data_IF_154976037581
#
_entry.id   IF_154976037581
#
_cell.length_a   1.000
_cell.length_b   1.000
_cell.length_c   1.000
_cell.angle_alpha   90.00
_cell.angle_beta   90.00
_cell.angle_gamma   90.00
#
_symmetry.space_group_name_H-M   'P 1'
#
loop_
_entity.id
_entity.type
_entity.pdbx_description
1 polymer ?
#
# COMPACT_ATOMS: atom_id res chain seq x y z
N UNK A 1 -3.48 21.01 12.23
CA UNK A 1 -1.96 20.84 13.11
C UNK A 1 -2.24 19.42 13.81
N UNK A 2 -3.48 19.05 14.09
CA UNK A 2 -3.04 17.54 14.95
C UNK A 2 -2.95 16.31 13.85
N UNK A 3 -3.85 16.65 12.72
CA UNK A 3 -3.58 15.62 11.43
C UNK A 3 -2.22 15.30 11.08
N UNK A 4 -1.51 16.37 11.17
CA UNK A 4 0.07 16.15 10.41
C UNK A 4 1.18 15.23 11.36
N UNK A 5 0.89 15.64 12.90
CA UNK A 5 1.11 14.99 13.81
C UNK A 5 1.07 13.46 14.17
N UNK A 6 -0.39 13.01 14.22
CA UNK A 6 -0.65 11.51 13.85
C UNK A 6 -0.76 11.37 12.30
N UNK A 7 -0.07 11.24 11.48
CA UNK A 7 0.56 11.01 10.28
C UNK A 7 1.37 10.76 10.16
N UNK A 8 2.55 11.50 11.13
CA UNK A 8 4.08 11.10 10.82
C UNK A 8 4.75 9.92 11.26
N UNK A 9 4.15 9.30 11.98
CA UNK A 9 4.57 7.90 12.40
C UNK A 9 3.96 6.85 11.48
N UNK A 10 2.93 7.17 10.98
CA UNK A 10 2.12 5.97 10.10
C UNK A 10 3.76 6.44 8.56
N UNK A 11 3.64 7.96 7.81
CA UNK A 11 4.22 7.48 7.04
C UNK A 11 5.72 7.50 7.11
N UNK A 12 6.20 7.62 7.97
CA UNK A 12 7.84 6.96 8.66
C UNK A 12 7.70 5.43 8.91
N UNK A 13 6.71 4.57 8.67
CA UNK A 13 6.56 3.16 8.71
C UNK A 13 6.38 2.99 6.81
N UNK A 14 5.51 3.93 6.32
CA UNK A 14 5.38 4.08 4.82
C UNK A 14 6.21 3.90 3.82
N UNK A 15 7.57 5.48 4.22
CA UNK A 15 8.93 5.06 3.93
C UNK A 15 9.46 3.93 4.24
N UNK A 16 9.59 3.72 5.43
CA UNK A 16 10.17 2.15 5.42
C UNK A 16 10.27 1.37 4.59
N UNK A 17 8.75 0.74 4.38
CA UNK A 17 8.39 -0.20 3.74
C UNK A 17 8.46 0.06 2.02
N UNK A 18 8.39 0.91 1.62
CA UNK A 18 8.87 1.39 0.56
C UNK A 18 10.46 1.53 -0.31
N UNK A 19 11.04 1.71 1.26
CA UNK A 19 12.87 1.41 0.66
C UNK A 19 13.25 -0.09 1.34
N UNK A 20 12.03 -0.91 1.33
CA UNK A 20 12.11 -2.25 1.59
C UNK A 20 13.03 -2.56 3.16
N UNK A 21 12.84 -1.96 3.84
CA UNK A 21 13.61 -1.65 5.06
C UNK A 21 12.91 -2.27 6.10
N UNK A 22 12.91 -3.65 6.37
CA UNK A 22 12.46 -4.91 7.13
C UNK A 22 12.72 -4.55 8.37
N UNK A 23 14.02 -3.92 8.53
CA UNK A 23 14.55 -4.15 10.15
C UNK A 23 13.98 -2.83 10.65
N UNK A 24 13.50 -1.94 9.83
CA UNK A 24 12.83 -0.40 10.08
C UNK A 24 11.35 -0.36 10.41
N UNK A 25 10.55 -1.37 9.57
CA UNK A 25 9.89 -1.23 9.91
C UNK A 25 9.41 -2.17 11.08
N UNK A 26 10.20 -3.68 11.40
CA UNK A 26 9.86 -4.27 12.28
C UNK A 26 10.04 -3.45 13.61
N UNK A 27 10.99 -2.43 13.92
CA UNK A 27 11.42 -1.55 14.71
C UNK A 27 10.16 -0.52 15.30
N UNK A 28 9.76 0.34 14.03
CA UNK A 28 8.54 0.75 14.20
C UNK A 28 7.13 0.09 14.63
N UNK A 29 6.42 -0.87 14.06
CA UNK A 29 5.89 -1.70 14.82
C UNK A 29 5.90 -1.91 16.20
N UNK A 30 7.17 -2.44 16.77
CA UNK A 30 7.00 -2.51 18.41
C UNK A 30 7.36 -1.42 18.86
N UNK A 31 7.39 -0.09 18.22
CA UNK A 31 6.92 1.19 19.24
C UNK A 31 5.63 1.51 19.21
N UNK A 32 4.58 1.16 18.22
CA UNK A 32 3.37 1.56 18.29
C UNK A 32 1.95 0.90 17.85
N UNK A 33 1.58 -0.25 18.70
CA UNK A 33 0.14 -1.29 18.00
C UNK A 33 -0.58 -0.79 16.84
N UNK A 34 -0.58 0.91 17.35
CA UNK A 34 -1.64 1.02 16.25
C UNK A 34 -1.18 1.49 14.69
N UNK A 35 -0.35 1.14 14.56
CA UNK A 35 0.61 1.63 12.84
C UNK A 35 -0.04 0.36 11.92
N UNK A 36 -0.18 -0.25 12.41
CA UNK A 36 -0.49 -1.52 11.66
C UNK A 36 -1.76 -1.19 11.14
N UNK A 37 -3.02 -1.21 11.84
CA UNK A 37 -3.92 -0.59 11.31
C UNK A 37 -4.60 0.97 10.95
N UNK A 38 -3.30 2.02 11.11
CA UNK A 38 -4.04 3.22 10.81
C UNK A 38 -4.12 3.37 9.77
N UNK A 39 -5.13 5.06 9.52
CA UNK A 39 -5.30 5.20 8.64
C UNK A 39 -5.03 6.74 7.94
N UNK A 40 -3.93 7.37 6.90
CA UNK A 40 -3.72 8.24 6.64
C UNK A 40 -5.01 9.13 6.39
N UNK A 41 -4.96 10.55 7.34
CA UNK A 41 -5.73 11.81 7.83
C UNK A 41 -6.01 12.37 6.66
N UNK A 42 -4.53 12.60 5.68
CA UNK A 42 -4.40 13.48 4.45
C UNK A 42 -3.37 12.70 3.87
N UNK A 43 -3.64 13.49 2.28
CA UNK A 43 -3.18 12.80 1.21
C UNK A 43 -2.61 12.79 0.16
N UNK A 44 -1.86 12.45 -0.86
CA UNK A 44 -2.03 13.55 -2.44
C UNK A 44 -3.03 14.23 -2.66
N UNK A 45 -2.65 15.41 -2.66
CA UNK A 45 -3.93 16.68 -3.70
C UNK A 45 -3.29 16.69 -4.94
N UNK A 46 -3.95 18.02 -6.02
CA UNK A 46 -3.14 18.70 -6.74
C UNK A 46 -2.53 19.44 -6.53
N UNK A 47 -2.49 19.91 -5.16
CA UNK A 47 -1.45 21.09 -4.82
C UNK A 47 -0.32 20.46 -3.72
N UNK A 48 -0.71 19.55 -3.38
CA UNK A 48 0.60 18.63 -2.26
C UNK A 48 0.51 17.58 -2.85
N UNK A 49 0.96 16.99 -3.70
CA UNK A 49 1.31 15.64 -4.40
C UNK A 49 2.62 15.22 -4.05
N UNK A 50 3.86 15.96 -4.12
CA UNK A 50 5.31 16.06 -3.85
C UNK A 50 5.42 15.50 -2.35
N UNK A 51 4.58 15.67 -1.38
CA UNK A 51 4.81 15.51 0.08
C UNK A 51 4.45 14.01 0.59
N UNK A 52 3.33 13.91 -0.39
CA UNK A 52 2.71 12.27 -0.57
C UNK A 52 3.15 11.13 -1.27
N UNK A 53 4.59 11.43 -2.24
CA UNK A 53 4.77 10.54 -3.35
C UNK A 53 6.26 9.81 -2.80
N UNK A 54 6.12 8.35 -2.76
CA UNK A 54 7.19 7.69 -2.32
C UNK A 54 7.90 7.33 -3.68
N UNK A 55 9.27 7.94 -4.12
CA UNK A 55 10.05 7.93 -4.71
C UNK A 55 10.55 6.31 -5.00
N UNK A 56 11.05 5.55 -4.22
CA UNK A 56 11.39 4.53 -4.21
C UNK A 56 10.24 3.02 -4.90
N UNK A 57 9.00 3.71 -5.15
CA UNK A 57 7.95 2.58 -5.62
C UNK A 57 7.14 3.26 -6.34
N UNK A 58 7.81 4.63 -6.73
CA UNK A 58 7.13 4.97 -7.87
C UNK A 58 5.35 5.69 -7.38
N UNK A 59 5.37 6.12 -6.32
CA UNK A 59 3.64 5.64 -6.21
C UNK A 59 2.99 6.79 -4.95
N UNK A 60 1.84 7.45 -4.94
CA UNK A 60 1.37 8.01 -4.24
C UNK A 60 0.50 7.38 -3.05
N UNK A 61 0.71 8.42 -1.77
CA UNK A 61 -0.33 8.21 -1.13
C UNK A 61 -1.23 8.79 -0.81
N UNK A 62 -2.67 8.54 -0.56
CA UNK A 62 -3.67 8.94 -0.49
C UNK A 62 -4.74 8.98 1.13
N UNK A 63 -5.78 10.08 1.05
CA UNK A 63 -6.36 9.84 2.65
C UNK A 63 -7.22 8.81 2.71
N UNK A 64 -6.87 7.74 3.74
CA UNK A 64 -7.34 6.66 4.32
C UNK A 64 -5.97 5.00 3.78
N UNK A 65 -5.19 5.61 2.94
CA UNK A 65 -3.87 4.26 2.97
C UNK A 65 -3.80 4.19 4.32
N UNK A 66 -3.03 2.84 4.25
CA UNK A 66 -2.93 1.83 5.14
C UNK A 66 -1.07 1.80 5.00
N UNK A 67 -0.35 1.23 6.18
CA UNK A 67 0.70 0.82 5.26
C UNK A 67 0.46 -1.02 4.49
N UNK A 68 -0.37 -1.13 5.02
CA UNK A 68 -1.07 -2.49 4.10
C UNK A 68 -0.86 -1.99 2.65
N UNK A 69 -1.73 -1.23 2.20
CA UNK A 69 -1.72 -0.11 1.01
C UNK A 69 0.08 -0.16 0.34
N UNK A 70 0.64 0.41 1.13
CA UNK A 70 2.21 0.61 0.44
C UNK A 70 3.36 -0.31 0.68
N UNK A 71 2.56 -1.43 1.37
CA UNK A 71 3.38 -2.92 1.52
C UNK A 71 2.96 -3.53 0.01
N UNK A 72 1.55 -3.53 -0.53
CA UNK A 72 1.14 -4.19 -1.70
C UNK A 72 1.81 -3.16 -2.87
N UNK A 73 1.80 -1.82 -3.06
CA UNK A 73 2.37 -1.77 -3.77
C UNK A 73 3.98 -1.72 -3.93
N UNK A 74 4.74 -1.78 -2.91
CA UNK A 74 6.07 -2.04 -2.65
C UNK A 74 6.45 -3.84 -3.36
N UNK A 75 5.07 -4.31 -3.35
CA UNK A 75 5.21 -5.78 -3.36
C UNK A 75 6.09 -6.96 -2.16
N UNK A 76 5.96 -6.22 -1.22
CA UNK A 76 6.29 -6.85 0.01
C UNK A 76 5.23 -8.22 0.86
N UNK A 77 5.66 -9.25 0.21
CA UNK A 77 4.07 -10.58 0.99
C UNK A 77 4.81 -10.43 2.57
N UNK A 78 5.88 -10.70 2.53
CA UNK A 78 6.18 -10.68 4.51
C UNK A 78 6.01 -9.54 5.31
N UNK A 79 6.02 -8.34 4.42
CA UNK A 79 5.60 -6.85 5.10
C UNK A 79 4.11 -7.18 5.71
N UNK A 80 3.42 -7.87 4.34
CA UNK A 80 1.95 -7.85 3.95
C UNK A 80 1.28 -8.71 5.41
N UNK A 81 1.90 -9.92 5.69
CA UNK A 81 1.57 -10.78 6.63
C UNK A 81 1.72 -10.39 8.14
N UNK A 82 2.74 -9.63 8.26
CA UNK A 82 3.30 -8.94 9.37
C UNK A 82 2.55 -7.97 9.91
N UNK A 83 1.93 -7.09 8.82
CA UNK A 83 0.95 -5.90 9.08
C UNK A 83 -0.16 -7.09 10.16
N UNK A 84 -0.93 -7.68 8.75
CA UNK A 84 -1.94 -8.29 8.96
C UNK A 84 -1.76 -8.83 10.35
N UNK A 85 -1.28 -10.00 10.88
CA UNK A 85 -1.17 -10.44 12.25
C UNK A 85 -1.08 -9.42 13.29
N UNK A 86 -0.77 -7.93 12.75
CA UNK A 86 -1.12 -6.63 13.91
C UNK A 86 -2.22 -5.74 14.13
N UNK A 87 -3.25 -6.80 13.43
CA UNK A 87 -4.30 -5.50 12.66
C UNK A 87 -4.35 -5.12 11.88
N UNK A 88 -3.51 -5.14 10.73
CA UNK A 88 -3.61 -4.46 9.52
C UNK A 88 -4.72 -4.52 8.62
N UNK A 89 -5.72 -4.16 8.07
CA UNK A 89 -6.56 -4.26 7.49
C UNK A 89 -6.54 -4.79 5.81
N UNK A 90 -6.40 -5.62 5.56
CA UNK A 90 -6.74 -6.51 4.02
C UNK A 90 -7.39 -5.62 3.11
N UNK A 91 -8.35 -5.47 3.29
CA UNK A 91 -9.66 -4.64 2.28
C UNK A 91 -10.06 -3.35 2.89
N UNK A 92 -8.76 -2.56 3.15
CA UNK A 92 -9.64 -0.96 3.41
C UNK A 92 -9.36 -0.28 2.25
N UNK A 93 -10.25 0.68 1.84
CA UNK A 93 -10.57 1.68 1.26
C UNK A 93 -9.69 2.94 1.73
N UNK A 94 -8.94 3.26 0.68
CA UNK A 94 -8.75 4.75 0.80
C UNK A 94 -10.07 6.05 0.10
N UNK A 95 -9.47 7.26 0.07
CA UNK A 95 -10.14 8.27 -0.49
C UNK A 95 -11.21 7.67 -1.81
N UNK A 96 -10.19 7.15 -2.54
CA UNK A 96 -10.61 7.06 -4.29
C UNK A 96 -11.37 5.64 -4.41
N UNK A 97 -11.35 5.08 -3.31
CA UNK A 97 -12.35 3.61 -2.90
C UNK A 97 -10.86 2.24 -3.21
N UNK A 98 -9.77 2.34 -3.40
CA UNK A 98 -8.96 1.47 -3.87
C UNK A 98 -8.56 0.57 -2.38
N UNK A 99 -8.40 -0.17 -2.63
CA UNK A 99 -7.75 -1.32 -1.74
C UNK A 99 -6.23 -1.91 -2.23
N UNK A 100 -5.70 -2.50 -0.82
CA UNK A 100 -4.33 -2.77 -1.40
C UNK A 100 -3.87 -3.83 -2.66
N UNK A 101 -4.95 -4.50 -3.10
CA UNK A 101 -5.32 -5.33 -4.42
C UNK A 101 -5.33 -4.37 -5.12
N UNK A 102 -5.99 -3.42 -5.38
CA UNK A 102 -5.37 -2.41 -6.79
C UNK A 102 -3.93 -2.23 -6.39
N UNK A 103 -3.05 -1.63 -5.01
CA UNK A 103 -2.18 -0.96 -5.23
C UNK A 103 -0.92 -2.43 -5.84
N UNK A 104 -1.59 -3.42 -5.26
CA UNK A 104 -0.32 -4.48 -5.61
C UNK A 104 -0.13 -4.72 -7.07
N UNK A 105 -1.22 -4.48 -8.35
CA UNK A 105 -1.07 -4.39 -9.42
C UNK A 105 -1.17 -2.91 -10.06
N UNK A 106 -0.58 -2.07 -8.96
CA UNK A 106 -0.18 -0.49 -9.64
C UNK A 106 1.38 -0.69 -10.46
N UNK A 107 2.33 -1.12 -10.16
CA UNK A 107 3.82 -0.94 -10.28
C UNK A 107 3.83 -2.03 -11.47
N UNK A 108 4.54 -1.59 -12.67
CA UNK A 108 5.34 -2.47 -13.68
C UNK A 108 6.57 -3.25 -13.10
N UNK A 109 7.01 -4.58 -13.03
CA UNK A 109 7.82 -4.95 -12.71
C UNK A 109 8.52 -5.41 -14.14
N UNK A 110 10.00 -4.82 -13.75
CA UNK A 110 11.40 -4.64 -14.49
C UNK A 110 11.99 -5.94 -14.67
N UNK A 111 11.56 -6.94 -13.85
CA UNK A 111 12.77 -8.17 -13.63
C UNK A 111 11.78 -9.10 -13.39
N UNK A 112 12.25 -10.57 -13.62
CA UNK A 112 11.63 -12.28 -13.35
C UNK A 112 11.04 -11.69 -11.51
N UNK A 113 12.43 -11.26 -11.01
CA UNK A 113 12.17 -11.39 -9.33
C UNK A 113 10.77 -10.38 -8.84
N UNK A 114 10.87 -8.97 -9.75
CA UNK A 114 9.78 -8.45 -9.51
C UNK A 114 8.64 -8.43 -9.95
N UNK A 115 8.61 -9.38 -10.94
CA UNK A 115 7.03 -10.26 -10.98
C UNK A 115 7.22 -11.15 -10.38
N UNK A 116 7.59 -11.94 -9.92
CA UNK A 116 6.98 -13.06 -8.74
C UNK A 116 6.81 -12.00 -7.86
N UNK A 117 7.90 -11.44 -7.09
CA UNK A 117 7.24 -10.50 -5.93
C UNK A 117 5.71 -10.10 -5.75
N UNK A 118 5.72 -9.27 -7.29
CA UNK A 118 4.07 -8.90 -7.43
C UNK A 118 3.32 -9.58 -7.21
N UNK A 119 3.16 -11.20 -8.03
CA UNK A 119 2.21 -12.21 -7.88
C UNK A 119 2.45 -12.88 -6.76
N UNK A 120 3.27 -13.18 -5.77
CA UNK A 120 2.86 -13.21 -4.42
C UNK A 120 2.67 -12.85 -3.73
N UNK A 121 2.39 -11.35 -3.71
CA UNK A 121 1.96 -10.16 -3.29
C UNK A 121 0.38 -9.84 -3.38
N UNK A 122 -0.19 -10.52 -4.35
CA UNK A 122 -1.41 -10.71 -4.93
C UNK A 122 -2.41 -11.94 -3.99
N UNK A 123 -0.95 -12.81 -4.26
CA UNK A 123 -1.86 -14.24 -3.65
C UNK A 123 -1.90 -14.03 -2.14
N UNK A 124 -1.03 -13.44 -1.68
CA UNK A 124 -1.26 -13.37 -0.11
C UNK A 124 -2.20 -12.45 0.49
N UNK A 125 -2.13 -11.15 -0.38
CA UNK A 125 -3.80 -10.54 -0.08
C UNK A 125 -4.81 -11.52 -0.85
N UNK A 126 -4.82 -12.39 -1.06
CA UNK A 126 -6.25 -13.22 -1.81
C UNK A 126 -6.11 -13.97 -0.29
N UNK A 127 -5.30 -14.75 0.16
CA UNK A 127 -5.08 -16.31 1.32
C UNK A 127 -5.30 -15.26 1.96
N UNK A 128 -5.14 -14.00 2.56
CA UNK A 128 -5.66 -13.18 3.83
C UNK A 128 -6.87 -12.48 3.63
N UNK A 129 -7.75 -12.93 2.52
CA UNK A 129 -9.20 -12.80 2.62
C UNK A 129 -9.79 -11.50 2.16
N UNK A 130 -8.30 -10.46 0.93
CA UNK A 130 -8.88 -9.43 -0.04
C UNK A 130 -9.95 -10.17 -1.28
N UNK A 131 -10.57 -9.19 -1.62
CA UNK A 131 -11.54 -9.89 -2.63
C UNK A 131 -11.41 -8.84 -4.16
N UNK A 132 -10.91 -10.33 -5.05
CA UNK A 132 -11.06 -9.96 -6.19
C UNK A 132 -11.72 -8.90 -6.89
N UNK A 133 -12.83 -9.13 -6.70
CA UNK A 133 -14.01 -8.50 -7.61
C UNK A 133 -14.32 -6.85 -7.14
N UNK A 134 -14.06 -6.37 -6.29
CA UNK A 134 -14.16 -4.77 -5.70
C UNK A 134 -13.40 -3.90 -6.64
N UNK A 135 -14.33 -3.21 -6.82
CA UNK A 135 -14.09 -1.90 -7.86
C UNK A 135 -13.77 -0.76 -6.64
N UNK A 136 -13.08 0.07 -7.56
CA UNK A 136 -12.73 1.71 -6.58
C UNK A 136 -13.65 2.68 -7.20
N UNK A 137 -13.73 4.36 -6.79
CA UNK A 137 -14.59 5.09 -6.85
C UNK A 137 -15.06 5.40 -8.62
N UNK A 138 -14.11 5.00 -9.72
CA UNK A 138 -14.56 4.86 -11.16
C UNK A 138 -15.04 3.71 -11.30
N UNK A 139 -15.15 2.82 -10.99
CA UNK A 139 -15.56 1.25 -10.91
C UNK A 139 -14.89 -0.10 -11.34
N UNK A 140 -13.08 0.46 -11.26
CA UNK A 140 -12.10 -0.75 -12.26
C UNK A 140 -11.97 -1.10 -10.75
N UNK A 141 -11.98 -2.10 -11.01
CA UNK A 141 -11.24 -3.58 -10.35
C UNK A 141 -9.60 -3.81 -10.44
N UNK A 142 -9.44 -4.98 -9.26
CA UNK A 142 -7.63 -4.55 -9.59
C UNK A 142 -7.22 -5.19 -11.29
N UNK A 143 -7.89 -6.31 -11.79
CA UNK A 143 -7.70 -6.74 -13.11
C UNK A 143 -7.48 -5.80 -14.08
N UNK A 144 -8.78 -5.15 -14.33
CA UNK A 144 -9.06 -4.45 -15.39
C UNK A 144 -7.74 -2.92 -14.95
N UNK A 145 -7.12 -2.78 -13.63
CA UNK A 145 -5.97 -2.04 -13.57
C UNK A 145 -4.82 -2.38 -13.85
N UNK A 146 -4.68 -3.66 -13.62
CA UNK A 146 -3.70 -4.58 -14.25
C UNK A 146 -3.20 -4.34 -15.94
N UNK A 147 -4.33 -4.75 -16.39
CA UNK A 147 -4.57 -5.07 -18.13
C UNK A 147 -4.32 -3.33 -18.46
N UNK A 148 -4.81 -2.18 -17.68
CA UNK A 148 -4.62 -0.74 -18.27
C UNK A 148 -2.68 -0.96 -17.99
N UNK A 149 -2.67 -1.32 -17.20
CA UNK A 149 -1.21 -0.85 -16.71
C UNK A 149 -0.04 -1.59 -17.63
N UNK A 150 -0.44 -2.92 -18.09
CA UNK A 150 0.12 -3.64 -19.14
C UNK A 150 0.56 -3.10 -20.45
N UNK A 151 -1.07 -2.53 -20.98
CA UNK A 151 -1.50 -1.52 -22.32
C UNK A 151 -0.61 -0.43 -22.11
N UNK A 152 -0.39 0.15 -21.27
CA UNK A 152 0.08 1.64 -21.25
C UNK A 152 2.28 1.61 -21.29
N UNK A 153 2.41 0.79 -21.15
CA UNK A 153 3.57 0.33 -21.56
C UNK A 153 4.25 -0.11 -22.66
#
# INVERSE_FOLDING_TARGET
>A
MFAVQEDDALIELMRAIAQHDQAGVAALLETDDGLASARLNAGATRQQAVEFFLTEISHHVYQGDTAVHVAAAASEPAIIRALVEQGGPVDATNRRGARPLHYAVDGTPRSVQEQDAQRQTVSVLIELGADPNVTDKNGTTPLLRAIRNRNAA
#
